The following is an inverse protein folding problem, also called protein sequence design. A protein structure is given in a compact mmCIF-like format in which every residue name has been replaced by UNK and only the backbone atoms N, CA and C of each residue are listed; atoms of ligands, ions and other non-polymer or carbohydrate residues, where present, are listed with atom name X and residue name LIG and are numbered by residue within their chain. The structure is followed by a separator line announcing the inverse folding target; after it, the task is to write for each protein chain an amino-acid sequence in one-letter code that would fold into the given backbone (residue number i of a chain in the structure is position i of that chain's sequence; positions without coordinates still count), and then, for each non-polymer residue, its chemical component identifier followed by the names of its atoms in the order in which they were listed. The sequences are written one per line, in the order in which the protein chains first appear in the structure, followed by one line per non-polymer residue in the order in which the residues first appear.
data_IF_145479155595
#
_entry.id   IF_145479155595
#
_cell.length_a   1.000
_cell.length_b   1.000
_cell.length_c   1.000
_cell.angle_alpha   90.00
_cell.angle_beta   90.00
_cell.angle_gamma   90.00
#
_symmetry.space_group_name_H-M   'P 1'
#
loop_
_entity.id
_entity.type
_entity.pdbx_description
1 polymer ?
#
# COMPACT_ATOMS: atom_id res chain seq x y z
N UNK A 1 49.64 -29.35 6.31
CA UNK A 1 49.07 -29.87 4.73
C UNK A 1 47.53 -31.11 4.76
N UNK A 2 46.79 -30.13 4.26
CA UNK A 2 45.86 -30.46 2.94
C UNK A 2 44.91 -30.18 3.11
N UNK A 3 44.87 -28.80 1.83
CA UNK A 3 43.47 -28.19 1.58
C UNK A 3 42.80 -28.91 0.72
N UNK A 4 41.14 -28.86 0.38
CA UNK A 4 39.99 -28.99 0.13
C UNK A 4 38.95 -27.85 -0.42
N UNK A 5 39.11 -27.74 -1.50
CA UNK A 5 37.97 -27.06 -2.60
C UNK A 5 37.35 -26.41 -1.55
N UNK A 6 37.33 -24.62 -1.91
CA UNK A 6 36.28 -24.25 -2.14
C UNK A 6 35.24 -24.41 -3.41
N UNK A 7 33.69 -24.66 -2.63
CA UNK A 7 32.66 -24.89 -2.89
C UNK A 7 31.67 -23.48 -2.54
N UNK A 8 32.63 -22.63 -3.62
CA UNK A 8 31.37 -21.05 -3.24
C UNK A 8 30.49 -21.54 -4.61
N UNK A 9 28.89 -22.16 -3.30
CA UNK A 9 27.69 -21.66 -4.26
C UNK A 9 27.52 -20.37 -3.91
N UNK A 10 26.83 -19.45 -4.99
CA UNK A 10 26.54 -18.43 -4.50
C UNK A 10 25.02 -18.17 -4.03
N UNK A 11 25.30 -18.33 -2.88
CA UNK A 11 24.35 -18.18 -1.81
C UNK A 11 23.73 -17.23 -1.61
N UNK A 12 22.34 -17.04 -1.81
CA UNK A 12 21.60 -16.20 -1.47
C UNK A 12 21.92 -15.43 0.16
N UNK A 13 22.46 -13.93 0.07
CA UNK A 13 22.68 -13.15 0.69
C UNK A 13 21.43 -12.35 1.74
N UNK A 14 20.94 -13.45 2.06
CA UNK A 14 19.76 -12.86 3.21
C UNK A 14 19.78 -11.71 3.90
N UNK A 15 19.82 -10.20 3.69
CA UNK A 15 20.46 -9.29 4.38
C UNK A 15 18.91 -9.84 5.50
N UNK A 16 19.41 -9.76 6.62
CA UNK A 16 18.32 -9.59 8.08
C UNK A 16 17.71 -8.44 7.81
N UNK A 17 16.43 -8.01 6.90
CA UNK A 17 15.80 -6.85 6.74
C UNK A 17 14.92 -6.58 8.33
N UNK A 18 15.31 -5.86 9.42
CA UNK A 18 14.17 -6.05 10.53
C UNK A 18 12.91 -6.20 10.00
N UNK A 19 11.79 -6.13 10.10
CA UNK A 19 10.55 -6.50 10.09
C UNK A 19 9.74 -5.26 10.68
N UNK A 20 9.60 -4.42 9.88
CA UNK A 20 8.16 -2.73 10.74
C UNK A 20 7.42 -3.68 11.59
N UNK A 21 7.39 -2.76 12.51
CA UNK A 21 6.17 -2.87 13.52
C UNK A 21 5.30 -2.62 12.80
N UNK A 22 4.07 -2.66 13.29
CA UNK A 22 2.45 -3.09 13.25
C UNK A 22 2.47 -1.62 13.03
N UNK A 23 2.75 -0.73 14.27
CA UNK A 23 2.89 1.09 14.00
C UNK A 23 3.31 1.42 13.00
N UNK A 24 4.56 1.26 12.55
CA UNK A 24 5.05 1.51 11.11
C UNK A 24 4.09 1.40 9.69
N UNK A 25 3.80 -0.10 9.61
CA UNK A 25 3.10 -0.07 8.24
C UNK A 25 2.01 0.54 8.56
N UNK A 26 1.20 0.30 9.72
CA UNK A 26 -0.02 1.47 9.64
C UNK A 26 0.44 2.82 9.71
N UNK A 27 0.86 3.71 9.88
CA UNK A 27 1.20 4.83 9.46
C UNK A 27 1.68 4.97 8.28
N UNK A 28 1.95 4.30 7.59
CA UNK A 28 2.65 3.92 6.56
C UNK A 28 1.10 3.76 5.45
N UNK A 29 0.04 3.00 5.77
CA UNK A 29 -0.66 2.65 4.81
C UNK A 29 -2.01 3.39 4.79
N UNK A 30 -1.95 4.07 6.19
CA UNK A 30 -2.87 5.37 6.13
C UNK A 30 -2.66 6.64 5.61
N UNK A 31 -1.31 7.04 5.36
CA UNK A 31 -0.69 7.98 4.80
C UNK A 31 -1.42 7.90 3.41
N UNK A 32 -0.99 6.60 2.70
CA UNK A 32 -1.45 6.06 1.33
C UNK A 32 -2.99 5.83 1.23
N UNK A 33 -3.20 5.98 1.79
CA UNK A 33 -5.15 5.76 1.61
C UNK A 33 -5.68 6.82 1.91
N UNK A 34 -5.10 8.00 2.67
CA UNK A 34 -5.57 9.92 2.94
C UNK A 34 -5.19 10.08 1.34
N UNK A 35 -4.52 9.49 0.53
CA UNK A 35 -4.13 10.12 -0.20
C UNK A 35 -4.76 9.46 -1.61
N UNK A 36 -5.20 8.36 -1.62
CA UNK A 36 -5.78 8.24 -2.80
C UNK A 36 -7.74 7.90 -2.40
N UNK A 37 -7.86 8.60 -1.30
CA UNK A 37 -9.02 8.71 -0.73
C UNK A 37 -9.25 10.22 -1.21
N UNK A 38 -8.54 10.98 -0.83
CA UNK A 38 -7.99 12.82 -1.84
C UNK A 38 -8.20 12.66 -3.80
N UNK A 39 -7.22 11.61 -4.09
CA UNK A 39 -7.31 11.44 -5.68
C UNK A 39 -8.78 11.17 -6.29
N UNK A 40 -9.42 10.11 -5.49
CA UNK A 40 -10.93 9.37 -5.87
C UNK A 40 -11.63 10.24 -5.65
N UNK A 41 -11.96 11.39 -4.92
CA UNK A 41 -12.66 12.60 -4.67
C UNK A 41 -12.62 13.46 -5.49
N UNK A 42 -11.61 14.11 -5.72
CA UNK A 42 -10.87 14.92 -7.25
C UNK A 42 -11.84 14.81 -8.30
N UNK A 43 -10.98 13.54 -8.53
CA UNK A 43 -11.41 12.50 -9.62
C UNK A 43 -13.10 12.40 -10.08
N UNK A 44 -13.49 12.25 -9.17
CA UNK A 44 -14.92 11.39 -9.02
C UNK A 44 -16.08 12.35 -8.21
N UNK A 45 -15.97 13.32 -7.65
CA UNK A 45 -16.41 14.18 -6.69
C UNK A 45 -17.74 13.18 -5.50
N UNK A 46 -16.52 12.37 -5.34
CA UNK A 46 -17.40 11.19 -4.19
C UNK A 46 -16.29 11.13 -3.03
N UNK A 47 -17.05 10.99 -1.83
CA UNK A 47 -16.81 10.86 -0.84
C UNK A 47 -16.90 8.77 -0.46
N UNK A 48 -15.47 8.33 -0.68
CA UNK A 48 -15.87 6.79 -0.61
C UNK A 48 -16.06 6.07 1.22
N UNK A 49 -15.24 7.72 1.75
CA UNK A 49 -15.40 7.15 3.75
C UNK A 49 -16.45 7.20 4.07
N UNK A 50 -17.32 8.62 3.46
CA UNK A 50 -18.98 8.70 4.23
C UNK A 50 -20.16 7.82 3.25
N UNK A 51 -19.48 7.37 1.94
CA UNK A 51 -20.46 6.88 0.90
C UNK A 51 -21.39 7.86 0.69
N UNK A 52 -20.48 9.23 0.18
CA UNK A 52 -21.54 10.45 -0.11
C UNK A 52 -20.95 11.07 -1.54
N UNK A 53 -21.95 11.29 -2.74
CA UNK A 53 -22.05 12.05 -3.62
C UNK A 53 -21.45 13.90 -3.03
N UNK A 54 -20.41 14.03 -3.85
CA UNK A 54 -19.99 15.61 -3.77
C UNK A 54 -20.41 16.12 -5.25
N UNK A 55 -20.52 17.53 -4.61
CA UNK A 55 -20.89 18.41 -5.72
C UNK A 55 -20.06 18.36 -6.89
N UNK A 56 -20.24 18.29 -8.38
CA UNK A 56 -19.58 18.24 -9.29
C UNK A 56 -19.25 17.31 -10.74
N UNK A 57 -18.53 16.47 -11.25
CA UNK A 57 -19.22 16.29 -12.80
C UNK A 57 -20.27 15.22 -13.10
N UNK A 58 -19.78 14.32 -11.44
CA UNK A 58 -20.84 13.63 -11.60
C UNK A 58 -21.37 13.16 -10.64
N UNK A 59 -23.06 12.95 -11.16
CA UNK A 59 -24.26 12.82 -10.36
C UNK A 59 -24.27 11.41 -10.59
N UNK A 60 -23.95 10.80 -9.07
CA UNK A 60 -23.86 9.36 -8.43
C UNK A 60 -25.80 9.22 -8.19
N UNK A 61 -26.15 7.98 -8.53
CA UNK A 61 -27.25 7.43 -8.15
C UNK A 61 -27.40 6.17 -7.50
N UNK A 62 -27.53 6.00 -6.35
CA UNK A 62 -28.10 4.85 -5.73
C UNK A 62 -28.76 3.96 -6.02
N UNK A 63 -28.25 2.85 -6.83
CA UNK A 63 -28.65 1.58 -7.20
C UNK A 63 -29.49 0.66 -5.62
N UNK A 64 -30.76 0.38 -5.78
CA UNK A 64 -31.35 -0.48 -4.61
C UNK A 64 -31.50 -1.80 -5.31
N UNK A 65 -31.05 -2.93 -4.60
CA UNK A 65 -31.17 -4.32 -4.88
C UNK A 65 -32.87 -4.78 -5.43
#
# INVERSE_FOLDING_TARGET
IKTADDVTTPGSSTKHHPMPTCDEMEEFFASLEKQEQRNFADKYNFDVVNDLPLPGRFEWVKIRP
#
